data_IF_359790988176
#
_entry.id   IF_359790988176
#
_cell.length_a   1.000
_cell.length_b   1.000
_cell.length_c   1.000
_cell.angle_alpha   90.00
_cell.angle_beta   90.00
_cell.angle_gamma   90.00
#
_symmetry.space_group_name_H-M   'P 1'
#
loop_
_entity.id
_entity.type
_entity.pdbx_description
1 polymer ?
#
# COMPACT_ATOMS: atom_id res chain seq x y z
N UNK A 1 1.18 -12.21 -7.98
CA UNK A 1 1.23 -12.09 -6.69
C UNK A 1 0.22 -11.89 -5.85
N UNK A 2 -0.40 -12.58 -5.57
CA UNK A 2 -2.27 -12.55 -5.01
C UNK A 2 -2.16 -11.64 -4.20
N UNK A 3 -1.47 -10.83 -2.97
CA UNK A 3 -1.41 -10.07 -2.39
C UNK A 3 -1.76 -8.58 -3.03
N UNK A 4 -1.18 -8.56 -3.80
CA UNK A 4 -1.36 -7.18 -4.75
C UNK A 4 -2.78 -6.69 -5.29
N UNK A 5 -3.36 -8.18 -5.60
CA UNK A 5 -4.64 -8.07 -6.17
C UNK A 5 -5.69 -7.72 -5.08
N UNK A 6 -5.56 -8.49 -4.15
CA UNK A 6 -6.16 -8.37 -2.79
C UNK A 6 -6.40 -6.84 -2.13
N UNK A 7 -4.98 -5.99 -2.66
CA UNK A 7 -5.15 -4.95 -1.87
C UNK A 7 -6.07 -3.71 -2.93
N UNK A 8 -5.97 -4.30 -4.45
CA UNK A 8 -6.77 -3.28 -5.43
C UNK A 8 -7.84 -3.85 -5.28
N UNK A 9 -8.57 -4.85 -4.85
CA UNK A 9 -10.09 -5.62 -4.77
C UNK A 9 -10.20 -4.65 -3.61
N UNK A 10 -9.52 -4.39 -2.66
CA UNK A 10 -10.51 -3.83 -1.25
C UNK A 10 -10.78 -2.24 -1.63
N UNK A 11 -9.32 -1.57 -2.34
CA UNK A 11 -9.92 -0.52 -2.62
C UNK A 11 -10.66 -0.12 -3.59
N UNK A 12 -11.16 -1.05 -4.48
CA UNK A 12 -12.19 -1.37 -5.71
C UNK A 12 -13.55 -1.44 -5.03
N UNK A 13 -13.49 -2.08 -3.84
CA UNK A 13 -15.25 -2.38 -3.16
C UNK A 13 -15.20 -1.43 -2.18
N UNK A 14 -14.27 -0.69 -1.56
CA UNK A 14 -14.22 0.23 -0.80
C UNK A 14 -15.30 1.32 -1.71
N UNK A 15 -14.27 1.89 -3.05
CA UNK A 15 -15.02 3.11 -4.06
C UNK A 15 -16.73 2.36 -4.45
N UNK A 16 -16.46 1.24 -4.73
CA UNK A 16 -17.93 0.63 -5.32
C UNK A 16 -19.13 0.38 -3.98
N UNK A 17 -18.79 0.74 -2.58
CA UNK A 17 -19.57 0.68 -1.37
C UNK A 17 -20.04 1.83 -1.23
N UNK A 18 -19.64 3.12 -1.95
CA UNK A 18 -20.13 4.69 -2.34
C UNK A 18 -21.40 4.68 -3.26
N UNK A 19 -21.48 3.76 -4.05
CA UNK A 19 -22.53 3.33 -4.99
C UNK A 19 -23.40 2.41 -4.73
N UNK A 20 -23.11 1.47 -4.48
CA UNK A 20 -24.19 0.61 -4.12
C UNK A 20 -24.48 0.05 -2.94
N UNK A 21 -25.81 0.05 -2.64
CA UNK A 21 -26.33 0.21 -1.59
C UNK A 21 -26.07 -1.37 -0.75
N UNK A 22 -25.30 -1.48 0.20
CA UNK A 22 -24.67 -2.35 1.33
C UNK A 22 -25.39 -2.61 2.19
N UNK A 23 -25.37 -3.85 2.79
CA UNK A 23 -25.93 -3.76 4.19
C UNK A 23 -24.95 -3.37 5.63
N UNK A 24 -25.30 -2.41 5.89
CA UNK A 24 -24.06 -1.46 6.94
C UNK A 24 -22.89 -1.91 7.57
N UNK A 25 -23.41 -3.42 8.28
CA UNK A 25 -22.47 -3.76 8.80
C UNK A 25 -20.60 -4.12 7.49
N UNK A 26 -21.30 -4.48 6.47
CA UNK A 26 -20.35 -4.73 5.21
C UNK A 26 -19.22 -3.33 5.14
N UNK A 27 -20.33 -2.37 4.62
CA UNK A 27 -20.06 -1.05 4.18
C UNK A 27 -19.57 -0.75 5.32
N UNK A 28 -19.37 -0.67 6.46
CA UNK A 28 -18.49 -0.11 7.92
C UNK A 28 -17.56 -0.86 8.10
N UNK A 29 -17.32 -2.38 7.95
CA UNK A 29 -16.05 -3.26 7.79
C UNK A 29 -15.23 -2.83 6.74
N UNK A 30 -15.48 -2.60 5.07
CA UNK A 30 -14.99 -2.09 3.81
C UNK A 30 -14.86 -0.92 4.31
N UNK A 31 -15.18 0.49 4.38
CA UNK A 31 -14.38 1.46 4.61
C UNK A 31 -14.18 1.79 5.71
N UNK A 32 -14.19 1.15 6.71
CA UNK A 32 -12.88 1.07 8.18
C UNK A 32 -11.63 0.34 7.83
N UNK A 33 -11.52 -0.51 7.33
CA UNK A 33 -11.01 -1.62 7.21
C UNK A 33 -9.69 -0.95 6.03
N UNK A 34 -10.41 -0.46 4.94
CA UNK A 34 -9.64 0.00 3.82
C UNK A 34 -9.14 1.12 4.20
N UNK A 35 -9.37 2.38 4.92
CA UNK A 35 -9.31 3.20 5.70
C UNK A 35 -7.83 3.23 6.58
N UNK A 36 -8.03 1.93 7.42
CA UNK A 36 -7.13 1.34 8.27
C UNK A 36 -6.16 0.94 7.33
N UNK A 37 -6.18 0.44 6.30
CA UNK A 37 -5.45 -0.10 5.37
C UNK A 37 -4.03 0.93 4.85
N UNK A 38 -5.22 2.14 4.26
CA UNK A 38 -4.73 3.40 3.73
C UNK A 38 -3.86 3.72 5.06
N UNK A 39 -4.15 4.23 5.99
CA UNK A 39 -3.49 4.55 6.67
C UNK A 39 -2.10 4.27 7.39
N UNK A 40 -1.99 2.68 7.31
CA UNK A 40 -0.70 1.87 7.74
C UNK A 40 0.35 1.86 6.24
N UNK A 41 -0.45 2.05 5.33
CA UNK A 41 0.78 2.23 4.27
C UNK A 41 0.89 3.40 3.89
N UNK A 42 0.52 4.67 4.70
CA UNK A 42 0.83 5.92 4.96
C UNK A 42 1.92 6.74 5.70
N UNK A 43 2.05 5.45 6.76
CA UNK A 43 2.93 5.29 8.16
C UNK A 43 4.20 4.80 6.88
N UNK A 44 4.02 3.78 6.53
CA UNK A 44 5.37 2.73 5.65
C UNK A 44 6.08 4.08 5.21
N UNK A 45 5.02 4.77 4.15
CA UNK A 45 5.91 5.89 3.49
C UNK A 45 6.78 6.43 4.46
N UNK A 46 6.21 6.85 6.01
CA UNK A 46 6.97 7.78 6.38
C UNK A 46 8.65 6.72 7.31
N UNK A 47 8.28 5.80 7.63
CA UNK A 47 9.06 5.00 8.05
C UNK A 47 10.35 4.13 7.02
N UNK A 48 9.73 3.94 5.92
CA UNK A 48 10.32 3.38 4.83
C UNK A 48 11.05 4.33 3.73
N UNK A 49 10.72 5.29 3.98
CA UNK A 49 11.40 6.78 3.13
C UNK A 49 12.57 6.69 2.54
N UNK A 50 13.80 6.46 3.43
CA UNK A 50 14.98 5.69 2.65
C UNK A 50 15.42 4.88 1.85
N UNK A 51 14.03 3.81 1.90
CA UNK A 51 14.05 2.39 0.84
C UNK A 51 13.28 3.10 -0.35
N UNK A 52 12.22 3.89 0.01
CA UNK A 52 11.15 4.33 -1.38
C UNK A 52 12.08 5.03 -2.24
N UNK A 53 13.15 5.96 -1.87
CA UNK A 53 14.31 6.88 -2.46
C UNK A 53 14.89 6.06 -3.57
N UNK A 54 14.87 4.54 -2.93
CA UNK A 54 16.11 3.96 -4.39
C UNK A 54 15.53 3.71 -5.39
N UNK A 55 14.31 3.93 -5.34
CA UNK A 55 13.12 4.09 -6.87
C UNK A 55 13.73 3.97 -8.24
N UNK A 56 13.73 4.17 -8.96
CA UNK A 56 14.66 4.57 -9.84
C UNK A 56 13.99 5.50 -11.19
N UNK A 57 12.29 5.37 -10.84
CA UNK A 57 11.57 6.52 -11.12
C UNK A 57 11.10 7.71 -10.33
N UNK A 58 10.60 8.72 -10.57
CA UNK A 58 10.25 10.06 -10.15
C UNK A 58 9.34 9.47 -8.20
N UNK A 59 9.75 10.26 -7.45
CA UNK A 59 9.84 9.41 -6.04
C UNK A 59 7.99 9.65 -5.43
N UNK A 60 7.44 10.43 -6.24
CA UNK A 60 5.57 10.47 -6.13
C UNK A 60 5.04 9.05 -6.54
N UNK A 61 5.82 8.45 -8.01
CA UNK A 61 5.18 7.31 -8.52
C UNK A 61 5.57 6.17 -7.18
N UNK A 62 6.64 5.87 -6.46
CA UNK A 62 7.39 5.14 -5.68
C UNK A 62 6.44 5.62 -4.12
N UNK A 63 6.28 6.49 -3.93
CA UNK A 63 4.88 7.38 -2.89
C UNK A 63 3.97 6.14 -2.92
N UNK A 64 3.31 6.61 -4.16
CA UNK A 64 1.49 5.98 -4.71
C UNK A 64 1.76 4.71 -5.12
N UNK A 65 2.59 4.14 -4.93
CA UNK A 65 3.00 2.26 -5.53
C UNK A 65 3.27 2.22 -3.53
N UNK A 66 3.98 2.74 -2.73
CA UNK A 66 3.67 2.18 -1.59
C UNK A 66 2.44 2.20 -1.01
N UNK A 67 1.62 3.26 -1.08
CA UNK A 67 0.10 3.79 -0.52
C UNK A 67 -0.94 2.97 -1.15
N UNK A 68 -0.59 2.07 -2.15
CA UNK A 68 -1.52 1.25 -3.02
C UNK A 68 -0.80 -0.40 -2.53
N UNK A 69 0.26 -0.72 -2.18
CA UNK A 69 1.41 -1.57 -2.16
C UNK A 69 1.71 -1.92 -0.64
N UNK A 70 1.78 -1.09 -0.13
CA UNK A 70 2.80 -1.21 1.08
C UNK A 70 4.25 -1.72 1.22
N UNK A 71 4.69 -2.43 1.79
CA UNK A 71 5.95 -2.99 2.22
C UNK A 71 6.19 -3.84 0.97
N UNK A 72 4.81 -4.42 0.31
CA UNK A 72 5.14 -5.03 -0.99
C UNK A 72 6.24 -4.18 -1.88
N UNK A 73 5.85 -2.83 -2.16
CA UNK A 73 6.52 -1.76 -3.16
C UNK A 73 8.26 -2.01 -2.53
N UNK A 74 8.16 -1.58 -0.75
CA UNK A 74 9.42 -1.16 -0.48
C UNK A 74 10.41 -1.78 -0.23
N UNK A 75 10.07 -3.24 0.48
CA UNK A 75 10.82 -4.33 0.99
C UNK A 75 11.77 -4.92 0.05
N UNK A 76 11.61 -4.78 -1.23
CA UNK A 76 12.70 -5.50 -2.47
C UNK A 76 13.92 -4.38 -2.62
N UNK A 77 13.71 -2.83 -2.01
CA UNK A 77 14.84 -1.83 -1.76
C UNK A 77 16.02 -2.10 -1.02
N UNK A 78 14.68 -2.58 0.16
CA UNK A 78 15.37 -2.79 1.70
C UNK A 78 16.33 -3.58 1.65
N UNK A 79 16.21 -4.87 0.61
CA UNK A 79 16.57 -6.44 0.43
C UNK A 79 17.87 -5.99 -0.23
N UNK A 80 17.90 -5.26 -1.28
CA UNK A 80 18.82 -4.83 -2.04
C UNK A 80 19.94 -4.07 -1.23
N UNK A 81 19.61 -2.94 -0.80
CA UNK A 81 20.51 -2.13 0.19
C UNK A 81 21.25 -2.82 1.03
N UNK A 82 20.64 -3.93 1.94
CA UNK A 82 21.14 -4.68 3.19
C UNK A 82 22.26 -5.80 2.02
N UNK A 83 21.80 -6.23 0.99
CA UNK A 83 23.22 -6.70 0.43
C UNK A 83 24.31 -6.30 0.25
N UNK A 84 23.92 -5.13 -0.58
CA UNK A 84 25.01 -3.82 -1.20
C UNK A 84 25.77 -3.90 0.23
N UNK A 85 25.85 -3.83 1.65
CA UNK A 85 26.32 -3.12 2.46
C UNK A 85 27.65 -4.93 2.84
N UNK A 86 27.13 -6.12 2.36
CA UNK A 86 27.72 -6.82 2.81
C UNK A 86 28.86 -7.60 1.97
N UNK A 87 29.33 -6.43 0.50
CA UNK A 87 30.07 -6.92 -0.20
C UNK A 87 31.31 -6.04 -0.13
#
# INVERSE_FOLDING_TARGET
>A
MPAKIICLLFYAAALLSLFVEMPATVEQILQYGTLALFAAHAVEIAVALRYIKLYEGPLLISMLLTLLFGFMHWMPYKKRAAQGSAG
#
